data_IF_124376729539
#
_entry.id   IF_124376729539
#
_cell.length_a   1.000
_cell.length_b   1.000
_cell.length_c   1.000
_cell.angle_alpha   90.00
_cell.angle_beta   90.00
_cell.angle_gamma   90.00
#
_symmetry.space_group_name_H-M   'P 1'
#
loop_
_entity.id
_entity.type
_entity.pdbx_description
1 polymer ?
#
# COMPACT_ATOMS: atom_id res chain seq x y z
N UNK A 1 -6.69 7.07 -16.05
CA UNK A 1 -5.44 7.96 -17.17
C UNK A 1 -5.99 7.63 -18.55
N UNK A 2 -5.84 8.63 -19.62
CA UNK A 2 -6.20 8.34 -20.54
C UNK A 2 -4.86 8.48 -21.71
N UNK A 3 -5.27 7.34 -22.90
CA UNK A 3 -4.20 7.18 -23.45
C UNK A 3 -5.01 6.89 -24.77
N UNK A 4 -3.68 6.83 -25.80
CA UNK A 4 -4.56 6.46 -27.28
C UNK A 4 -3.81 5.07 -27.30
N UNK A 5 -4.24 4.24 -28.48
CA UNK A 5 -3.52 2.93 -28.95
C UNK A 5 -3.98 3.21 -30.53
N UNK A 6 -3.03 1.93 -31.12
CA UNK A 6 -3.76 1.94 -32.29
C UNK A 6 -4.15 0.32 -32.08
N UNK A 7 -5.15 -0.30 -32.64
CA UNK A 7 -5.85 -1.25 -32.76
C UNK A 7 -5.35 -2.17 -34.03
N UNK A 8 -5.02 -3.42 -33.56
CA UNK A 8 -4.33 -4.49 -34.96
C UNK A 8 -5.70 -4.94 -35.87
N UNK A 9 -5.18 -4.36 -37.16
CA UNK A 9 -6.20 -5.20 -38.25
C UNK A 9 -6.56 -6.69 -37.93
N UNK A 10 -7.99 -6.88 -37.71
CA UNK A 10 -8.18 -7.96 -37.36
C UNK A 10 -7.42 -8.83 -36.29
N UNK A 11 -7.04 -8.50 -35.10
CA UNK A 11 -6.54 -8.83 -34.15
C UNK A 11 -7.12 -8.75 -32.68
N UNK A 12 -6.50 -9.04 -31.99
CA UNK A 12 -6.59 -8.64 -30.17
C UNK A 12 -5.60 -7.91 -29.67
N UNK A 13 -5.71 -6.69 -28.56
CA UNK A 13 -4.91 -6.34 -28.18
C UNK A 13 -4.95 -6.37 -26.76
N UNK A 14 -4.32 -6.37 -25.79
CA UNK A 14 -4.48 -6.57 -24.04
C UNK A 14 -3.91 -4.69 -23.99
N UNK A 15 -4.44 -4.20 -23.14
CA UNK A 15 -3.80 -2.64 -22.57
C UNK A 15 -4.31 -2.51 -20.93
N UNK A 16 -3.87 -1.56 -20.48
CA UNK A 16 -4.38 -0.62 -19.59
C UNK A 16 -4.24 -1.23 -18.47
N UNK A 17 -3.41 -1.94 -18.11
CA UNK A 17 -3.04 -2.53 -16.63
C UNK A 17 -3.14 -1.46 -15.99
N UNK A 18 -4.18 -1.45 -15.06
CA UNK A 18 -4.63 -0.72 -14.07
C UNK A 18 -5.92 -1.13 -13.28
N UNK A 19 -5.78 -0.65 -11.99
CA UNK A 19 -7.47 -0.69 -11.64
C UNK A 19 -8.41 0.45 -12.07
N UNK A 20 -9.36 -0.14 -12.23
CA UNK A 20 -10.76 0.53 -12.77
C UNK A 20 -11.98 -0.29 -12.42
N UNK A 21 -13.12 0.68 -12.39
CA UNK A 21 -14.87 -0.34 -12.37
C UNK A 21 -15.72 0.01 -13.87
N UNK A 22 -15.24 1.56 -14.11
CA UNK A 22 -15.57 2.04 -15.34
C UNK A 22 -14.63 2.30 -16.34
N UNK A 23 -14.84 2.04 -17.59
CA UNK A 23 -14.41 1.93 -18.72
C UNK A 23 -14.17 3.33 -19.94
N UNK A 24 -14.29 4.25 -20.66
CA UNK A 24 -14.40 4.81 -21.61
C UNK A 24 -13.79 4.64 -22.80
N UNK A 25 -14.41 4.46 -23.93
CA UNK A 25 -14.05 3.86 -25.20
C UNK A 25 -14.38 5.12 -26.34
N UNK A 26 -13.51 5.44 -27.24
CA UNK A 26 -13.77 6.33 -27.88
C UNK A 26 -12.90 6.24 -29.39
N UNK A 27 -13.33 6.20 -30.23
CA UNK A 27 -12.96 6.09 -31.82
C UNK A 27 -12.93 7.74 -32.36
N UNK A 28 -11.13 7.80 -32.41
CA UNK A 28 -10.64 9.11 -32.32
C UNK A 28 -10.52 9.55 -34.30
N UNK A 29 -10.54 9.03 -34.90
CA UNK A 29 -10.40 8.88 -36.33
C UNK A 29 -11.86 8.65 -36.90
N UNK A 30 -12.24 9.58 -37.10
CA UNK A 30 -13.29 10.40 -37.93
C UNK A 30 -13.77 9.67 -39.03
N UNK A 31 -13.19 9.10 -39.86
CA UNK A 31 -12.65 8.24 -41.37
C UNK A 31 -13.05 7.13 -41.03
N UNK A 32 -12.49 6.51 -39.85
CA UNK A 32 -12.77 5.12 -39.27
C UNK A 32 -13.79 4.24 -39.32
N UNK A 33 -14.32 2.76 -39.28
CA UNK A 33 -15.29 2.19 -39.19
C UNK A 33 -14.55 1.18 -37.84
N UNK A 34 -14.94 1.00 -36.39
CA UNK A 34 -14.18 0.44 -35.82
C UNK A 34 -15.36 -0.79 -35.51
N UNK A 35 -15.05 -1.99 -35.85
CA UNK A 35 -16.64 -3.24 -35.10
C UNK A 35 -15.32 -3.85 -34.10
N UNK A 36 -15.61 -4.00 -32.85
CA UNK A 36 -15.65 -4.70 -31.68
C UNK A 36 -16.61 -5.57 -31.56
N UNK A 37 -15.59 -6.91 -31.98
CA UNK A 37 -16.32 -7.94 -31.19
C UNK A 37 -16.68 -8.59 -29.96
N UNK A 38 -15.46 -8.19 -29.62
CA UNK A 38 -15.61 -8.37 -28.10
C UNK A 38 -14.65 -7.68 -27.12
N UNK A 39 -14.87 -7.33 -25.68
CA UNK A 39 -14.37 -6.25 -24.96
C UNK A 39 -14.23 -7.19 -23.93
N UNK A 40 -13.14 -7.85 -23.03
CA UNK A 40 -13.14 -8.78 -21.60
C UNK A 40 -12.06 -7.59 -20.87
N UNK A 41 -12.46 -7.63 -19.82
CA UNK A 41 -11.50 -7.09 -18.05
C UNK A 41 -10.88 -8.20 -17.82
N UNK A 42 -9.43 -8.40 -17.69
CA UNK A 42 -8.92 -9.59 -16.65
C UNK A 42 -8.39 -8.93 -15.55
N UNK A 43 -8.66 -9.90 -14.62
CA UNK A 43 -8.80 -9.41 -12.91
C UNK A 43 -7.71 -10.28 -12.88
N UNK A 44 -6.56 -9.45 -12.00
CA UNK A 44 -5.15 -9.95 -11.92
C UNK A 44 -5.14 -10.23 -10.08
N UNK A 45 -4.93 -11.35 -9.73
CA UNK A 45 -4.80 -11.49 -8.20
C UNK A 45 -4.05 -12.81 -7.76
N UNK A 46 -3.19 -12.51 -6.80
CA UNK A 46 -2.94 -13.30 -6.00
C UNK A 46 -3.89 -14.98 -5.79
N UNK A 47 -3.40 -15.83 -6.35
CA UNK A 47 -4.41 -17.25 -6.20
C UNK A 47 -4.32 -17.39 -4.47
N UNK A 48 -4.41 -16.81 -3.76
CA UNK A 48 -4.39 -17.00 -2.26
C UNK A 48 -5.80 -17.63 -1.48
N UNK A 49 -5.91 -18.29 -0.26
CA UNK A 49 -6.92 -18.62 0.28
C UNK A 49 -7.26 -17.33 1.50
N UNK A 50 -8.91 -17.08 1.24
CA UNK A 50 -9.08 -16.61 2.38
C UNK A 50 -9.28 -17.37 3.78
N UNK A 51 -8.63 -17.66 4.32
CA UNK A 51 -8.25 -18.13 5.68
C UNK A 51 -9.17 -17.65 6.58
N UNK A 52 -9.27 -16.20 7.22
CA UNK A 52 -10.32 -15.79 8.00
C UNK A 52 -11.37 -15.35 7.84
N UNK A 53 -12.54 -15.39 8.20
CA UNK A 53 -13.77 -15.07 8.35
C UNK A 53 -14.39 -14.69 9.27
N UNK A 54 -15.21 -13.44 8.74
CA UNK A 54 -16.15 -12.63 9.57
C UNK A 54 -17.76 -12.87 9.18
N UNK A 55 -19.11 -13.02 10.27
CA UNK A 55 -20.64 -13.09 9.78
C UNK A 55 -20.79 -12.42 11.04
N UNK A 56 -22.19 -11.50 11.01
CA UNK A 56 -22.73 -11.31 11.88
C UNK A 56 -24.67 -10.78 11.53
N UNK A 57 -25.10 -10.67 12.03
CA UNK A 57 -26.34 -10.68 11.91
C UNK A 57 -26.87 -8.98 10.94
N UNK A 58 -25.53 -8.43 11.00
CA UNK A 58 -25.67 -6.87 10.67
C UNK A 58 -25.00 -7.02 8.93
N UNK A 59 -26.13 -7.24 8.44
CA UNK A 59 -25.33 -7.65 6.41
C UNK A 59 -24.45 -6.23 6.05
N UNK A 60 -24.73 -4.90 6.74
CA UNK A 60 -24.08 -4.02 6.27
C UNK A 60 -22.49 -3.96 7.05
N UNK A 61 -22.18 -4.93 8.30
CA UNK A 61 -21.01 -5.02 8.59
C UNK A 61 -20.60 -6.32 8.10
N UNK A 62 -21.72 -7.36 7.49
CA UNK A 62 -20.58 -7.90 6.39
C UNK A 62 -19.81 -7.51 4.97
N UNK A 63 -21.23 -6.34 4.63
CA UNK A 63 -20.35 -6.05 3.47
C UNK A 63 -19.11 -5.41 3.65
N UNK A 64 -19.08 -4.46 4.41
CA UNK A 64 -17.58 -3.66 5.12
C UNK A 64 -16.74 -4.72 5.45
N UNK A 65 -17.17 -6.05 5.91
CA UNK A 65 -15.66 -7.21 6.53
C UNK A 65 -15.38 -7.26 5.01
N UNK A 66 -16.27 -7.71 3.64
CA UNK A 66 -16.14 -8.43 2.71
C UNK A 66 -14.82 -7.33 1.61
N UNK A 67 -15.96 -6.06 1.68
CA UNK A 67 -14.95 -5.09 0.94
C UNK A 67 -13.53 -4.52 1.25
N UNK A 68 -13.24 -4.74 2.98
CA UNK A 68 -11.67 -3.94 3.78
C UNK A 68 -11.10 -5.57 3.02
N UNK A 69 -11.54 -6.85 2.87
CA UNK A 69 -10.73 -7.64 2.72
C UNK A 69 -10.74 -8.08 1.27
N UNK A 70 -11.56 -7.54 0.48
CA UNK A 70 -11.06 -7.17 -0.98
C UNK A 70 -10.07 -6.34 -1.51
N UNK A 71 -10.40 -4.69 -0.97
CA UNK A 71 -10.03 -3.68 -1.17
C UNK A 71 -7.96 -4.44 -0.98
N UNK A 72 -7.70 -4.92 0.13
CA UNK A 72 -6.10 -5.50 0.65
C UNK A 72 -6.08 -6.58 -0.32
N UNK A 73 -6.66 -7.41 -0.86
CA UNK A 73 -6.52 -8.16 -1.90
C UNK A 73 -6.17 -8.22 -3.14
N UNK A 74 -6.53 -6.67 -3.38
CA UNK A 74 -6.32 -6.06 -4.71
C UNK A 74 -5.02 -5.40 -4.90
N UNK A 75 -4.34 -5.05 -3.69
CA UNK A 75 -3.47 -4.49 -3.57
C UNK A 75 -2.43 -5.26 -3.36
N UNK A 76 -2.34 -6.57 -3.01
CA UNK A 76 -1.40 -7.43 -3.06
C UNK A 76 -1.04 -7.77 -3.95
N UNK A 77 0.22 -7.39 -4.98
CA UNK A 77 0.55 -7.51 -5.88
C UNK A 77 2.27 -8.43 -5.77
N UNK A 78 3.27 -8.10 -6.16
CA UNK A 78 4.67 -8.91 -5.99
C UNK A 78 5.09 -7.73 -4.94
N UNK A 79 4.43 -7.06 -4.36
CA UNK A 79 4.39 -6.36 -3.09
C UNK A 79 3.11 -5.65 -3.03
N UNK A 80 2.60 -5.15 -1.50
CA UNK A 80 1.65 -4.68 -0.80
C UNK A 80 2.00 -3.13 -1.80
N UNK A 81 0.69 -2.64 -2.28
CA UNK A 81 0.53 -0.92 -2.71
C UNK A 81 -0.55 -0.87 -2.11
N UNK A 82 -0.42 0.71 -1.58
CA UNK A 82 -1.16 1.81 -1.56
C UNK A 82 -2.53 1.52 -2.24
N UNK A 83 -2.68 2.09 -3.23
CA UNK A 83 -3.86 1.58 -3.97
C UNK A 83 -3.60 0.99 -5.96
N UNK A 84 -4.21 0.47 -6.18
CA UNK A 84 -4.55 -0.48 -7.15
C UNK A 84 -4.74 0.12 -8.31
N UNK A 85 -5.03 1.34 -8.29
CA UNK A 85 -5.11 2.45 -9.35
C UNK A 85 -3.61 3.67 -9.44
N UNK A 86 -3.75 4.07 -8.28
CA UNK A 86 -2.25 5.20 -7.95
C UNK A 86 -2.27 5.03 -6.12
N UNK A 87 -1.18 4.90 -5.78
CA UNK A 87 0.46 5.06 -6.63
C UNK A 87 1.22 3.97 -6.73
N UNK A 88 0.33 2.91 -6.52
CA UNK A 88 1.33 1.65 -6.72
C UNK A 88 2.70 1.34 -6.17
N UNK A 89 2.60 2.16 -4.69
CA UNK A 89 3.41 2.65 -4.21
C UNK A 89 3.88 1.37 -2.78
N UNK A 90 4.94 0.95 -1.89
CA UNK A 90 4.96 0.49 -0.61
C UNK A 90 5.49 2.05 -0.16
N UNK A 91 3.70 2.12 0.27
CA UNK A 91 3.58 3.16 1.62
C UNK A 91 3.65 2.88 3.09
N UNK A 92 4.75 3.44 4.14
CA UNK A 92 4.74 2.55 5.28
C UNK A 92 3.50 2.36 6.14
N UNK A 93 2.90 4.04 6.44
CA UNK A 93 1.88 4.20 6.91
C UNK A 93 0.62 3.43 6.30
N UNK A 94 0.36 3.10 5.43
CA UNK A 94 -0.91 2.11 4.83
C UNK A 94 -0.55 1.17 4.76
N UNK A 95 1.04 0.48 5.17
CA UNK A 95 1.04 -1.02 5.22
C UNK A 95 0.82 -1.17 6.96
N UNK A 96 0.41 -0.64 7.62
CA UNK A 96 0.03 -1.20 8.86
C UNK A 96 -1.15 -1.65 8.94
N UNK A 97 -2.17 -0.96 8.68
CA UNK A 97 -3.42 -1.62 8.68
C UNK A 97 -4.08 -2.90 7.66
N UNK A 98 -3.24 -2.45 6.81
CA UNK A 98 -2.89 -3.69 5.40
C UNK A 98 -2.45 -4.72 6.02
N UNK A 99 -0.84 -5.18 6.97
CA UNK A 99 -0.66 -6.24 7.38
C UNK A 99 -1.22 -6.69 8.11
N UNK A 100 -2.27 -5.55 9.41
CA UNK A 100 -3.31 -6.49 9.72
C UNK A 100 -4.49 -7.07 9.38
N UNK A 101 -4.50 -6.46 7.92
CA UNK A 101 -5.76 -7.31 7.22
C UNK A 101 -5.00 -8.79 6.81
N UNK A 102 -3.90 -8.17 6.04
CA UNK A 102 -3.04 -9.54 5.28
C UNK A 102 -3.42 -10.71 6.57
N UNK A 103 -2.82 -10.54 7.88
CA UNK A 103 -2.74 -11.59 8.99
C UNK A 103 -3.96 -12.19 9.53
N UNK A 104 -5.33 -11.12 9.52
CA UNK A 104 -6.32 -11.85 10.12
C UNK A 104 -7.18 -12.78 8.69
N UNK A 105 -6.98 -11.88 7.64
CA UNK A 105 -7.59 -12.32 6.09
C UNK A 105 -6.94 -13.89 5.62
N UNK A 106 -5.74 -13.25 5.64
CA UNK A 106 -5.12 -14.44 4.71
C UNK A 106 -3.77 -15.28 5.48
N UNK A 107 -3.39 -14.72 7.12
CA UNK A 107 -2.22 -15.54 7.07
C UNK A 107 -1.30 -15.16 6.57
N UNK A 108 -0.17 -15.74 6.73
CA UNK A 108 1.04 -15.60 6.29
C UNK A 108 1.42 -15.32 4.62
N UNK A 109 1.84 -14.46 4.34
CA UNK A 109 2.25 -14.38 3.11
C UNK A 109 3.49 -13.28 2.60
N UNK A 110 4.36 -13.43 1.78
CA UNK A 110 5.72 -13.46 1.68
C UNK A 110 5.32 -11.57 1.17
N UNK A 111 4.42 -10.98 0.41
CA UNK A 111 3.99 -10.04 -0.04
C UNK A 111 4.63 -9.13 1.15
N UNK A 112 4.62 -9.22 2.43
CA UNK A 112 4.87 -8.47 3.25
C UNK A 112 6.17 -8.06 4.06
N UNK A 113 6.71 -9.71 4.20
CA UNK A 113 8.23 -9.36 4.30
C UNK A 113 9.37 -8.42 3.03
N UNK A 114 8.56 -9.20 1.26
CA UNK A 114 9.10 -8.32 0.87
C UNK A 114 9.15 -7.02 0.51
N UNK A 115 8.31 -6.23 1.00
CA UNK A 115 7.76 -4.71 0.88
C UNK A 115 8.54 -3.89 2.02
N UNK A 116 8.56 -4.60 3.70
CA UNK A 116 9.23 -4.51 4.17
C UNK A 116 10.44 -4.46 3.93
N UNK A 117 10.74 -5.38 3.17
CA UNK A 117 12.70 -4.72 3.00
C UNK A 117 12.88 -4.11 1.68
N UNK A 118 12.30 -4.15 0.70
CA UNK A 118 11.99 -3.11 -0.54
C UNK A 118 12.52 -1.76 0.10
N UNK A 119 11.44 -1.25 1.04
CA UNK A 119 11.20 0.10 2.14
C UNK A 119 12.48 0.24 2.44
N UNK A 120 13.08 -0.50 3.31
CA UNK A 120 14.24 -0.33 4.19
C UNK A 120 15.81 -0.16 3.18
N UNK A 121 15.59 -1.06 1.87
CA UNK A 121 16.70 -1.10 1.15
C UNK A 121 16.90 0.16 0.62
N UNK A 122 15.51 0.51 -0.21
CA UNK A 122 15.39 1.90 -0.93
C UNK A 122 15.88 3.03 0.09
N UNK A 123 15.76 3.08 1.45
CA UNK A 123 15.83 4.34 1.79
C UNK A 123 16.99 3.85 2.93
N UNK A 124 18.35 4.18 2.28
CA UNK A 124 19.38 3.73 3.58
C UNK A 124 19.72 4.98 4.23
N UNK A 125 20.08 4.80 5.82
CA UNK A 125 20.01 5.63 6.85
C UNK A 125 21.47 6.37 6.42
N UNK A 126 20.98 7.89 6.98
CA UNK A 126 20.43 8.54 7.50
C UNK A 126 18.93 8.79 6.90
N UNK A 127 18.53 8.62 5.67
CA UNK A 127 17.24 8.34 5.34
C UNK A 127 16.19 8.28 6.05
N UNK A 128 14.76 8.73 5.84
CA UNK A 128 13.90 8.20 6.56
C UNK A 128 13.02 7.53 5.44
N UNK A 129 12.34 6.41 6.11
CA UNK A 129 11.29 5.35 4.94
C UNK A 129 10.24 6.57 4.61
N UNK A 130 10.58 7.67 3.48
CA UNK A 130 9.82 8.85 3.03
C UNK A 130 9.41 9.73 3.93
N UNK A 131 9.30 9.71 5.35
CA UNK A 131 8.24 10.56 6.12
C UNK A 131 9.11 9.87 7.48
N UNK A 132 9.32 10.40 8.29
CA UNK A 132 10.12 10.23 10.24
C UNK A 132 8.85 9.22 10.91
N UNK A 133 7.76 9.72 10.18
CA UNK A 133 6.48 9.02 11.21
C UNK A 133 6.59 7.58 10.65
N UNK A 134 6.57 7.33 8.99
CA UNK A 134 6.35 6.35 8.97
C UNK A 134 8.31 5.34 9.27
N UNK A 135 9.21 5.45 9.68
CA UNK A 135 9.71 5.23 9.96
C UNK A 135 9.75 4.37 11.17
N UNK A 136 8.63 5.21 11.86
CA UNK A 136 8.36 4.30 13.63
C UNK A 136 7.14 3.50 12.98
N UNK A 137 6.32 3.49 11.84
CA UNK A 137 5.53 2.26 11.53
C UNK A 137 5.89 1.83 11.42
N UNK A 138 7.06 1.45 10.22
CA UNK A 138 8.06 -0.01 9.65
C UNK A 138 8.32 -1.03 11.60
N UNK A 139 9.01 0.37 12.32
CA UNK A 139 9.65 -0.36 13.87
C UNK A 139 7.89 -0.89 14.24
N UNK A 140 6.79 -0.97 14.36
CA UNK A 140 5.86 -1.06 15.06
C UNK A 140 4.88 -2.69 14.08
N UNK A 141 5.19 -2.39 12.84
CA UNK A 141 4.71 -3.33 12.08
C UNK A 141 5.79 -5.11 12.15
N UNK A 142 7.04 -4.33 12.18
CA UNK A 142 8.40 -5.74 11.93
C UNK A 142 7.33 -6.42 13.97
N UNK A 143 6.90 -5.56 14.84
CA UNK A 143 7.09 -6.06 16.24
C UNK A 143 5.44 -6.54 15.93
N UNK A 144 4.41 -6.68 15.12
CA UNK A 144 3.21 -6.43 14.74
C UNK A 144 3.18 -8.00 14.34
N UNK A 145 3.85 -8.25 12.92
CA UNK A 145 4.32 -9.00 11.75
C UNK A 145 4.93 -10.48 13.45
N UNK A 146 6.13 -10.16 13.72
CA UNK A 146 6.33 -11.11 14.62
C UNK A 146 5.81 -11.51 15.55
N UNK A 147 4.74 -10.71 15.99
CA UNK A 147 3.66 -11.27 16.84
C UNK A 147 2.77 -12.09 16.33
N UNK A 148 2.34 -11.83 15.32
CA UNK A 148 1.34 -12.88 14.85
C UNK A 148 2.10 -14.16 14.01
N UNK A 149 3.13 -13.67 13.38
CA UNK A 149 3.92 -15.00 12.62
C UNK A 149 4.65 -15.58 13.46
N UNK A 150 5.42 -15.68 14.88
CA UNK A 150 6.43 -15.73 15.25
C UNK A 150 7.61 -16.13 14.84
N UNK A 151 7.91 -15.81 13.47
CA UNK A 151 9.06 -15.87 12.57
C UNK A 151 10.35 -14.88 13.40
N UNK A 152 10.57 -15.46 14.38
CA UNK A 152 11.86 -14.81 15.09
C UNK A 152 13.54 -14.67 14.21
N UNK A 153 13.55 -15.42 13.33
CA UNK A 153 14.30 -15.25 12.22
C UNK A 153 14.40 -14.50 11.52
N UNK A 154 13.51 -14.17 10.34
CA UNK A 154 12.85 -13.09 10.31
C UNK A 154 13.44 -11.77 10.84
N UNK A 155 12.62 -11.13 11.75
CA UNK A 155 13.29 -10.06 12.97
C UNK A 155 14.61 -10.13 13.47
N UNK A 156 15.52 -11.11 13.34
CA UNK A 156 16.54 -11.43 13.11
C UNK A 156 17.75 -10.51 12.45
N UNK A 157 16.85 -11.17 11.52
CA UNK A 157 17.91 -10.33 9.76
C UNK A 157 17.67 -8.53 10.03
N UNK A 158 16.44 -7.91 10.50
CA UNK A 158 15.90 -6.93 10.43
C UNK A 158 16.58 -6.17 11.51
N UNK A 159 17.48 -7.04 12.71
CA UNK A 159 17.74 -6.24 13.49
C UNK A 159 19.13 -5.09 13.67
N UNK A 160 19.96 -5.30 12.65
CA UNK A 160 20.53 -4.78 12.41
C UNK A 160 20.13 -2.59 12.16
N UNK A 161 19.40 -2.70 11.39
CA UNK A 161 18.66 -1.76 10.52
C UNK A 161 17.65 -1.19 11.86
N UNK A 162 17.10 -2.64 12.41
CA UNK A 162 16.22 -1.55 13.72
C UNK A 162 17.03 -0.95 14.85
N UNK A 163 17.81 -1.58 15.04
CA UNK A 163 19.37 -0.90 16.36
C UNK A 163 19.54 0.68 15.59
N UNK A 164 19.82 0.78 14.37
CA UNK A 164 20.41 1.93 13.76
C UNK A 164 19.54 2.63 13.49
N UNK A 165 18.35 2.39 13.25
CA UNK A 165 16.76 3.50 12.81
C UNK A 165 16.94 3.88 14.13
N UNK A 166 16.74 3.29 15.53
CA UNK A 166 16.17 3.66 16.99
C UNK A 166 17.23 4.59 17.21
N UNK A 167 18.65 4.50 16.98
CA UNK A 167 19.65 5.41 17.37
C UNK A 167 19.36 6.58 16.45
N UNK A 168 19.06 6.70 15.23
CA UNK A 168 18.91 8.10 14.45
C UNK A 168 17.63 8.73 15.06
N UNK A 169 16.53 8.22 15.29
CA UNK A 169 15.48 8.69 16.36
C UNK A 169 16.14 9.19 17.77
N UNK A 170 16.67 8.43 18.11
CA UNK A 170 16.98 8.84 19.42
C UNK A 170 17.81 10.29 19.85
N UNK A 171 18.35 10.65 18.45
CA UNK A 171 19.51 11.89 18.17
C UNK A 171 18.05 12.85 17.27
N UNK A 172 16.82 12.75 17.17
CA UNK A 172 15.93 13.54 17.22
C UNK A 172 15.14 13.96 18.49
N UNK A 173 15.33 13.09 19.73
CA UNK A 173 14.46 13.52 20.96
C UNK A 173 15.76 14.34 21.44
N UNK A 174 15.06 15.84 22.16
CA UNK A 174 15.50 17.20 22.60
C UNK A 174 15.63 16.63 24.24
N UNK A 175 16.45 17.14 24.46
CA UNK A 175 16.66 17.39 26.46
C UNK A 175 15.33 17.58 27.23
N UNK A 176 14.51 18.36 26.51
CA UNK A 176 13.15 18.08 27.51
C UNK A 176 12.62 16.86 26.93
N UNK A 177 12.98 15.94 26.24
CA UNK A 177 11.96 14.38 26.24
C UNK A 177 11.08 14.25 24.75
N UNK A 178 11.04 15.96 24.26
CA UNK A 178 10.34 15.96 22.90
C UNK A 178 10.94 15.63 21.61
N UNK A 179 10.16 15.16 20.99
CA UNK A 179 10.57 15.16 19.56
C UNK A 179 11.04 16.38 19.09
N UNK A 180 12.08 16.09 18.08
CA UNK A 180 12.45 17.50 17.27
C UNK A 180 12.97 17.11 15.82
N UNK A 181 11.88 16.35 15.24
CA UNK A 181 12.35 16.20 13.46
C UNK A 181 11.91 17.65 12.95
N UNK A 182 12.76 17.47 11.93
CA UNK A 182 12.71 18.90 11.25
C UNK A 182 11.34 18.99 10.06
N UNK A 183 11.30 19.75 10.03
CA UNK A 183 9.82 20.26 9.58
C UNK A 183 10.01 19.45 7.83
N UNK A 184 11.40 19.84 7.48
CA UNK A 184 11.64 19.06 6.34
C UNK A 184 12.06 17.68 6.26
N UNK A 185 11.69 16.98 7.54
CA UNK A 185 11.69 15.70 7.43
C UNK A 185 10.63 14.65 7.19
N UNK A 186 9.84 15.11 6.99
CA UNK A 186 7.98 14.95 6.47
C UNK A 186 7.57 14.66 7.59
N UNK A 187 6.80 15.13 8.46
CA UNK A 187 5.57 15.16 10.02
C UNK A 187 4.69 15.21 9.25
N UNK A 188 4.22 13.97 8.68
CA UNK A 188 2.47 13.39 7.93
C UNK A 188 2.16 12.14 9.21
N UNK A 189 0.82 12.87 9.56
CA UNK A 189 0.08 11.95 10.39
C UNK A 189 -1.65 11.40 9.55
N UNK A 190 -1.83 12.72 8.88
CA UNK A 190 -3.26 12.52 8.50
C UNK A 190 -3.43 13.80 7.50
N UNK A 191 -4.25 13.48 6.58
CA UNK A 191 -5.15 14.17 5.51
C UNK A 191 -6.49 14.47 6.35
N UNK A 192 -6.89 14.99 6.59
CA UNK A 192 -7.43 15.95 7.71
C UNK A 192 -8.59 16.51 7.02
N UNK A 193 -9.96 15.61 7.00
CA UNK A 193 -11.05 15.73 6.14
C UNK A 193 -11.73 17.19 6.88
N UNK A 194 -11.33 17.84 7.84
CA UNK A 194 -11.58 19.42 8.09
C UNK A 194 -10.33 20.38 8.76
N UNK A 195 -9.85 21.33 8.56
CA UNK A 195 -8.77 22.24 8.54
C UNK A 195 -8.63 22.38 10.54
N UNK A 196 -7.86 21.96 11.05
CA UNK A 196 -7.18 22.04 12.00
C UNK A 196 -6.43 23.14 12.29
N UNK A 197 -6.29 24.76 12.64
CA UNK A 197 -5.12 25.62 12.92
C UNK A 197 -3.87 25.05 13.37
N UNK A 198 -4.26 23.77 14.19
CA UNK A 198 -2.65 23.50 14.69
C UNK A 198 -2.03 22.64 14.52
N UNK A 199 -2.47 21.81 13.46
CA UNK A 199 -2.08 20.63 13.35
C UNK A 199 -1.83 19.90 11.48
N UNK A 200 -3.26 21.25 10.50
CA UNK A 200 -2.64 20.98 9.05
C UNK A 200 -1.70 22.33 8.56
N UNK A 201 -0.55 21.52 8.27
CA UNK A 201 0.47 21.80 6.66
C UNK A 201 0.22 20.48 5.72
N UNK A 202 -0.57 20.98 4.67
CA UNK A 202 -0.88 20.64 3.84
C UNK A 202 0.25 20.33 2.80
N UNK A 203 0.48 19.66 2.50
CA UNK A 203 1.56 19.31 1.28
C UNK A 203 0.78 19.57 -0.06
N UNK A 204 0.82 20.92 -0.61
CA UNK A 204 1.07 21.03 -1.87
C UNK A 204 2.14 21.50 -2.40
#
# INVERSE_FOLDING_TARGET
RDFVISVPWLGVLEVGNSGFRFARIDLLDDSAELHLKEIRAISIFQDIPYKGSFRCNDERLNQIWQTGAYTVHLNMQDYIWDGIKRDRLVWIRDLHPEVMTVNTVFGYNEVIPKSLDLIRDSTPLPQWMTMCTYSLWWILIQRDWYLYQGNLDYLKEQKGHLCDLLQLIMTRIGEDGLEKFNDNEGRFLDWPSCENPLYTKSFH
#
